data_IF_164697453222
#
_entry.id   IF_164697453222
#
_cell.length_a   1.000
_cell.length_b   1.000
_cell.length_c   1.000
_cell.angle_alpha   90.00
_cell.angle_beta   90.00
_cell.angle_gamma   90.00
#
_symmetry.space_group_name_H-M   'P 1'
#
loop_
_entity.id
_entity.type
_entity.pdbx_description
1 polymer ?
#
# COMPACT_ATOMS: atom_id res chain seq x y z
N UNK A 1 -5.21 -20.61 28.90
CA UNK A 1 -5.40 -20.44 27.70
C UNK A 1 -7.41 -19.48 27.63
N UNK A 2 -7.47 -17.51 27.54
CA UNK A 2 -8.64 -17.63 27.26
C UNK A 2 -9.16 -17.88 26.17
N UNK A 3 -10.29 -18.16 26.27
CA UNK A 3 -11.08 -18.75 25.28
C UNK A 3 -12.02 -17.61 24.65
N UNK A 4 -11.27 -16.75 23.75
CA UNK A 4 -11.96 -15.43 23.00
C UNK A 4 -13.36 -16.21 22.18
N UNK A 5 -13.50 -17.21 21.96
CA UNK A 5 -14.38 -17.98 21.23
C UNK A 5 -15.72 -18.29 22.19
N UNK A 6 -15.47 -17.63 23.33
CA UNK A 6 -17.05 -17.93 24.11
C UNK A 6 -18.04 -16.71 24.01
N UNK A 7 -16.97 -15.66 23.94
CA UNK A 7 -17.79 -14.45 24.52
C UNK A 7 -17.23 -13.19 23.23
N UNK A 8 -18.19 -13.82 22.24
CA UNK A 8 -18.03 -12.99 20.57
C UNK A 8 -17.93 -11.50 21.39
N UNK A 9 -19.85 -11.26 22.12
CA UNK A 9 -19.84 -9.98 22.31
C UNK A 9 -19.30 -9.24 23.80
N UNK A 10 -18.24 -9.43 24.24
CA UNK A 10 -17.94 -8.98 25.18
C UNK A 10 -16.24 -8.90 24.41
N UNK A 11 -15.79 -9.41 23.66
CA UNK A 11 -14.49 -9.29 23.03
C UNK A 11 -14.53 -8.05 22.24
N UNK A 12 -16.20 -7.91 21.18
CA UNK A 12 -16.10 -6.80 20.75
C UNK A 12 -15.97 -5.80 21.35
N UNK A 13 -16.90 -5.90 22.62
CA UNK A 13 -17.04 -4.46 23.36
C UNK A 13 -15.68 -4.06 23.66
N UNK A 14 -14.93 -4.90 23.91
CA UNK A 14 -13.24 -4.14 24.75
C UNK A 14 -12.46 -3.54 23.35
N UNK A 15 -12.66 -4.15 22.42
CA UNK A 15 -12.21 -3.93 21.35
C UNK A 15 -12.90 -2.35 20.79
N UNK A 16 -13.66 -2.25 20.83
CA UNK A 16 -14.67 -1.17 20.47
C UNK A 16 -14.60 0.08 21.91
N UNK A 17 -14.20 -0.12 22.80
CA UNK A 17 -13.48 0.53 24.36
C UNK A 17 -12.56 1.15 24.16
N UNK A 18 -11.52 0.48 23.68
CA UNK A 18 -9.73 0.36 23.29
C UNK A 18 -9.46 1.41 22.47
N UNK A 19 -10.43 1.71 21.95
CA UNK A 19 -10.69 3.36 21.24
C UNK A 19 -9.59 3.54 19.51
N UNK A 20 -9.42 2.50 19.26
CA UNK A 20 -8.36 1.94 18.02
C UNK A 20 -8.77 1.13 16.95
N UNK A 21 -10.32 1.21 16.85
CA UNK A 21 -11.28 0.43 15.81
C UNK A 21 -10.61 1.60 14.19
N UNK A 22 -9.82 1.14 13.47
CA UNK A 22 -9.57 1.52 12.04
C UNK A 22 -11.20 0.90 11.68
N UNK A 23 -12.19 1.55 10.37
CA UNK A 23 -13.30 1.87 9.99
C UNK A 23 -13.57 0.33 9.17
N UNK A 24 -13.47 -0.37 10.18
CA UNK A 24 -13.61 -1.71 9.50
C UNK A 24 -14.90 -2.19 9.86
N UNK A 25 -15.43 -2.89 9.04
CA UNK A 25 -17.38 -3.26 8.99
C UNK A 25 -17.50 -4.55 10.17
N UNK A 26 -18.27 -3.99 11.26
CA UNK A 26 -18.61 -5.14 12.62
C UNK A 26 -18.58 -6.50 11.75
N UNK A 27 -19.80 -6.38 10.49
CA UNK A 27 -20.16 -7.98 9.72
C UNK A 27 -18.71 -9.05 9.80
N UNK A 28 -17.51 -8.23 9.32
CA UNK A 28 -16.47 -8.87 9.43
C UNK A 28 -15.66 -9.29 10.37
N UNK A 29 -15.35 -8.40 11.61
CA UNK A 29 -15.00 -8.75 12.75
C UNK A 29 -15.67 -9.84 13.57
N UNK A 30 -16.61 -9.86 13.34
CA UNK A 30 -17.36 -11.32 14.08
C UNK A 30 -16.86 -12.60 13.32
N UNK A 31 -16.35 -12.83 11.98
CA UNK A 31 -15.65 -13.78 11.24
C UNK A 31 -14.51 -13.82 11.33
N UNK A 32 -13.51 -13.01 11.62
CA UNK A 32 -12.29 -12.68 12.15
C UNK A 32 -12.54 -13.45 13.65
N UNK A 33 -13.31 -12.80 14.52
CA UNK A 33 -13.21 -13.18 15.94
C UNK A 33 -13.82 -14.98 16.41
N UNK A 34 -14.88 -15.52 15.33
CA UNK A 34 -14.92 -16.77 15.13
C UNK A 34 -13.99 -17.95 14.40
N UNK A 35 -12.89 -17.24 14.50
CA UNK A 35 -11.57 -17.72 13.66
C UNK A 35 -11.83 -18.37 12.25
N UNK A 36 -12.86 -18.14 11.16
CA UNK A 36 -13.61 -17.78 10.14
C UNK A 36 -12.50 -17.30 9.40
N UNK A 37 -11.91 -17.95 8.03
CA UNK A 37 -10.78 -16.96 6.99
C UNK A 37 -12.18 -15.71 6.71
N UNK A 38 -11.30 -14.42 6.75
CA UNK A 38 -11.84 -13.52 5.72
C UNK A 38 -11.38 -13.17 4.59
N UNK A 39 -12.27 -13.30 3.82
CA UNK A 39 -11.76 -12.26 2.57
C UNK A 39 -11.63 -10.99 2.75
N UNK A 40 -10.19 -9.85 2.85
CA UNK A 40 -9.48 -9.33 2.45
C UNK A 40 -9.67 -8.36 1.51
N UNK A 41 -9.92 -8.34 0.19
CA UNK A 41 -9.92 -8.30 -0.96
C UNK A 41 -11.56 -7.42 -0.77
N UNK A 42 -12.91 -7.96 0.26
CA UNK A 42 -14.35 -7.45 0.00
C UNK A 42 -14.36 -6.45 1.21
N UNK A 43 -13.12 -6.83 2.31
CA UNK A 43 -12.85 -5.87 2.69
C UNK A 43 -12.38 -3.99 2.86
N UNK A 44 -11.38 -4.54 2.15
CA UNK A 44 -10.92 -3.30 1.36
C UNK A 44 -11.52 -2.60 0.07
N UNK A 45 -12.66 -2.93 -0.24
CA UNK A 45 -13.12 -3.02 -1.28
C UNK A 45 -14.24 -1.36 -0.80
N UNK A 46 -14.78 -1.60 0.34
CA UNK A 46 -15.08 -0.46 1.19
C UNK A 46 -14.50 0.80 1.30
N UNK A 47 -13.15 0.56 1.41
CA UNK A 47 -12.26 2.01 1.80
C UNK A 47 -11.80 2.52 0.52
N UNK A 48 -12.16 3.32 0.44
CA UNK A 48 -12.26 4.65 -0.37
C UNK A 48 -10.89 5.20 -0.25
N UNK A 49 -10.13 5.32 -1.27
CA UNK A 49 -9.01 6.39 -0.59
C UNK A 49 -9.18 7.54 -0.23
N UNK A 50 -9.30 8.15 1.04
CA UNK A 50 -9.64 9.64 1.72
C UNK A 50 -8.88 10.84 0.71
N UNK A 51 -7.87 10.66 -0.17
CA UNK A 51 -6.99 11.76 -0.85
C UNK A 51 -6.37 10.96 -1.77
N UNK A 52 -6.61 11.06 -3.40
CA UNK A 52 -5.91 10.95 -4.34
C UNK A 52 -4.66 11.04 -3.96
N UNK A 53 -3.21 10.41 -4.10
CA UNK A 53 -2.02 10.76 -4.80
C UNK A 53 -1.87 11.83 -5.80
N UNK A 54 -1.77 13.03 -5.42
CA UNK A 54 -1.01 14.25 -6.58
C UNK A 54 0.07 15.02 -6.91
N UNK A 55 0.90 15.15 -5.73
CA UNK A 55 1.93 15.94 -6.11
C UNK A 55 3.08 14.82 -5.34
N UNK A 56 3.93 15.37 -5.56
CA UNK A 56 5.52 14.95 -4.60
C UNK A 56 5.65 15.09 -3.10
N UNK A 57 4.66 16.30 -2.38
CA UNK A 57 4.71 15.36 -0.98
C UNK A 57 3.27 14.46 -0.73
N UNK A 58 2.32 14.17 -1.21
CA UNK A 58 1.40 13.37 -1.34
C UNK A 58 2.14 12.00 -1.52
N UNK A 59 2.48 11.88 -2.46
CA UNK A 59 3.69 10.58 -2.58
C UNK A 59 4.63 10.18 -1.64
N UNK A 60 5.48 11.29 -1.15
CA UNK A 60 5.92 10.79 0.04
C UNK A 60 5.53 10.56 1.38
N UNK A 61 4.70 11.02 1.70
CA UNK A 61 3.56 10.78 2.84
C UNK A 61 3.27 9.57 2.69
N UNK A 62 2.23 8.91 1.24
CA UNK A 62 2.11 7.50 1.21
C UNK A 62 2.97 6.36 1.53
N UNK A 63 3.94 7.12 0.40
CA UNK A 63 5.28 6.02 0.29
C UNK A 63 6.03 5.78 1.92
N UNK A 64 5.83 6.76 2.70
CA UNK A 64 6.91 6.39 3.92
C UNK A 64 5.64 5.66 4.67
N UNK A 65 4.30 6.24 4.82
CA UNK A 65 3.56 5.15 5.20
C UNK A 65 2.94 3.99 5.11
N UNK A 66 2.89 3.38 3.68
CA UNK A 66 3.20 2.04 2.87
C UNK A 66 4.40 1.45 3.43
N UNK A 67 5.45 2.25 3.48
CA UNK A 67 6.55 1.29 3.49
C UNK A 67 6.87 0.62 4.99
N UNK A 68 6.59 1.60 6.00
CA UNK A 68 6.45 1.44 7.45
C UNK A 68 5.64 0.15 7.40
N UNK A 69 4.50 0.26 6.88
CA UNK A 69 3.41 -0.87 7.25
C UNK A 69 4.13 -2.27 6.36
N UNK A 70 4.79 -2.08 5.29
CA UNK A 70 5.03 -3.18 4.51
C UNK A 70 6.33 -3.99 5.32
N UNK A 71 7.21 -2.70 6.16
CA UNK A 71 8.31 -3.24 6.54
C UNK A 71 8.19 -3.82 8.60
N UNK A 72 6.99 -3.61 8.78
CA UNK A 72 6.30 -4.03 10.30
C UNK A 72 6.67 -5.58 9.49
N UNK A 73 5.92 -6.40 8.65
CA UNK A 73 5.72 -7.24 8.62
C UNK A 73 7.28 -8.24 7.60
N UNK A 74 8.01 -7.37 7.38
CA UNK A 74 8.70 -7.89 6.21
C UNK A 74 10.05 -6.98 6.37
N UNK A 75 10.63 -7.24 7.59
CA UNK A 75 11.43 -6.35 7.79
C UNK A 75 12.29 -6.21 6.43
N UNK A 76 13.10 -7.69 6.26
CA UNK A 76 13.80 -7.83 4.59
C UNK A 76 13.66 -7.37 3.92
N UNK A 77 12.53 -6.38 3.54
CA UNK A 77 12.53 -5.54 2.25
C UNK A 77 13.10 -4.23 2.23
N UNK A 78 13.72 -3.89 3.40
CA UNK A 78 14.04 -2.38 3.67
C UNK A 78 15.04 -1.89 2.27
N UNK A 79 15.95 -2.47 2.14
CA UNK A 79 16.93 -2.02 1.01
C UNK A 79 15.90 -1.90 -0.31
N UNK A 80 15.35 -2.91 -0.69
CA UNK A 80 14.28 -2.88 -2.19
C UNK A 80 13.29 -1.52 -1.87
N UNK A 81 12.84 -1.36 -0.70
CA UNK A 81 11.67 -0.17 -0.59
C UNK A 81 12.60 1.17 -1.17
N UNK A 82 13.86 1.31 0.39
CA UNK A 82 14.69 2.11 -0.08
C UNK A 82 14.83 2.74 -1.56
N UNK A 83 15.74 1.60 -1.71
CA UNK A 83 16.11 1.71 -3.62
C UNK A 83 15.43 2.31 -4.14
N UNK A 84 13.82 1.92 -4.75
CA UNK A 84 12.53 2.04 -5.74
C UNK A 84 12.54 3.35 -5.24
N UNK A 85 12.35 4.06 -3.70
CA UNK A 85 11.92 5.24 -3.70
C UNK A 85 13.12 5.96 -3.66
N UNK A 86 14.06 6.06 -4.12
CA UNK A 86 15.12 7.15 -4.67
C UNK A 86 15.05 7.12 -6.04
N UNK A 87 14.94 5.76 -6.48
CA UNK A 87 14.55 6.29 -7.81
C UNK A 87 13.15 6.86 -8.51
N UNK A 88 12.06 6.65 -7.54
CA UNK A 88 11.10 7.48 -7.82
C UNK A 88 11.49 9.17 -7.66
N UNK A 89 11.96 8.92 -6.21
CA UNK A 89 12.22 10.39 -6.36
C UNK A 89 13.40 11.30 -7.25
N UNK A 90 14.17 10.60 -7.80
CA UNK A 90 14.66 10.97 -8.59
C UNK A 90 13.85 11.59 -9.89
N UNK A 91 12.68 10.98 -10.31
CA UNK A 91 12.10 11.73 -11.49
C UNK A 91 11.20 12.82 -10.58
N UNK A 92 10.76 12.99 -9.64
CA UNK A 92 10.03 14.26 -8.95
C UNK A 92 11.13 15.07 -9.12
N UNK A 93 12.20 15.03 -8.67
CA UNK A 93 13.38 16.35 -9.30
C UNK A 93 13.56 16.54 -10.49
N UNK A 94 13.48 15.91 -11.24
CA UNK A 94 13.92 15.85 -12.79
C UNK A 94 12.57 16.52 -13.28
N UNK A 95 11.67 16.40 -13.04
CA UNK A 95 10.19 16.75 -13.71
C UNK A 95 9.51 17.01 -12.85
N UNK A 96 9.67 18.63 -12.34
CA UNK A 96 8.94 19.11 -11.31
C UNK A 96 7.79 19.78 -11.73
N UNK A 97 7.01 19.80 -12.82
CA UNK A 97 5.94 20.10 -13.44
C UNK A 97 5.29 18.91 -14.00
N UNK A 98 5.62 17.79 -14.14
CA UNK A 98 5.06 16.16 -14.78
C UNK A 98 4.73 15.35 -13.18
N UNK A 99 4.41 15.77 -12.16
CA UNK A 99 3.85 14.86 -11.22
C UNK A 99 2.81 13.53 -11.57
N UNK A 100 1.75 14.06 -12.48
CA UNK A 100 0.88 12.94 -12.52
C UNK A 100 1.56 12.13 -13.61
N UNK A 101 2.81 12.78 -14.59
CA UNK A 101 3.49 11.46 -14.94
C UNK A 101 4.24 10.51 -14.18
N UNK A 102 4.85 10.77 -13.23
CA UNK A 102 5.71 10.20 -12.29
C UNK A 102 4.83 9.09 -11.31
N UNK A 103 3.53 9.73 -11.00
CA UNK A 103 2.54 9.15 -10.15
C UNK A 103 1.96 7.66 -11.13
N UNK A 104 1.94 8.40 -12.42
CA UNK A 104 1.09 6.85 -13.47
C UNK A 104 2.47 6.20 -13.78
N UNK A 105 3.77 6.38 -13.42
CA UNK A 105 4.86 5.56 -13.55
C UNK A 105 4.61 4.69 -12.46
N UNK A 106 4.66 4.86 -11.41
CA UNK A 106 4.80 4.65 -10.04
C UNK A 106 3.47 3.30 -9.84
N UNK A 107 2.38 3.91 -10.35
CA UNK A 107 1.30 3.02 -10.71
C UNK A 107 2.01 1.85 -11.46
N UNK A 108 2.17 1.89 -12.70
CA UNK A 108 2.56 1.00 -13.43
C UNK A 108 3.40 -0.02 -13.20
N UNK A 109 4.66 0.59 -12.43
CA UNK A 109 5.62 -0.44 -11.99
C UNK A 109 4.97 -1.13 -10.76
N UNK A 110 4.33 -0.63 -10.32
CA UNK A 110 3.38 -1.48 -8.93
C UNK A 110 2.73 -2.50 -9.64
N UNK A 111 2.35 -2.45 -10.42
CA UNK A 111 1.05 -3.35 -11.08
C UNK A 111 1.83 -4.26 -12.31
N UNK A 112 3.01 -3.69 -12.90
CA UNK A 112 4.19 -4.97 -13.28
C UNK A 112 4.10 -5.95 -12.22
N UNK A 113 5.13 -5.22 -11.71
CA UNK A 113 6.06 -6.34 -10.18
C UNK A 113 4.81 -6.79 -9.41
N UNK A 114 3.36 -6.63 -9.64
CA UNK A 114 2.46 -7.60 -8.88
C UNK A 114 1.91 -8.81 -9.93
N UNK A 115 2.30 -8.48 -11.37
CA UNK A 115 1.94 -9.35 -12.19
C UNK A 115 3.29 -10.67 -12.88
N UNK A 116 4.46 -9.82 -12.10
CA UNK A 116 5.59 -10.57 -13.05
C UNK A 116 6.00 -11.28 -11.79
N UNK A 117 5.62 -12.36 -10.79
CA UNK A 117 6.14 -12.86 -9.65
C UNK A 117 7.90 -13.05 -9.41
N UNK A 118 8.83 -12.85 -10.66
CA UNK A 118 10.18 -12.52 -10.33
C UNK A 118 11.18 -11.82 -10.74
N UNK A 119 10.52 -10.17 -10.27
CA UNK A 119 10.81 -8.75 -10.10
C UNK A 119 10.87 -8.48 -9.20
N UNK A 120 11.90 -7.57 -8.08
CA UNK A 120 11.58 -6.76 -7.25
C UNK A 120 11.48 -5.29 -7.54
N UNK A 121 10.79 -4.61 -6.60
CA UNK A 121 11.17 -2.99 -6.72
C UNK A 121 12.42 -3.20 -6.59
N UNK A 122 13.78 -3.04 -5.94
CA UNK A 122 14.53 -2.73 -6.38
C UNK A 122 15.62 -3.01 -8.05
N UNK A 123 14.67 -3.77 -8.97
CA UNK A 123 15.49 -4.34 -9.94
C UNK A 123 14.71 -3.00 -11.26
N UNK A 124 15.15 -1.93 -10.45
CA UNK A 124 14.84 -0.66 -11.42
C UNK A 124 14.99 -0.51 -13.09
N UNK A 125 16.57 -1.13 -13.16
CA UNK A 125 16.69 -1.69 -14.90
C UNK A 125 15.58 -2.30 -15.57
N UNK A 126 15.03 -2.83 -14.96
CA UNK A 126 13.79 -3.39 -15.60
C UNK A 126 12.55 -2.70 -15.97
N UNK A 127 12.88 -1.68 -15.80
CA UNK A 127 11.43 -0.86 -15.72
C UNK A 127 11.36 0.74 -17.05
N UNK A 128 12.98 0.64 -17.55
CA UNK A 128 12.76 1.13 -18.55
C UNK A 128 12.01 1.48 -19.83
N UNK A 129 11.50 0.21 -20.04
CA UNK A 129 10.21 0.55 -20.98
C UNK A 129 9.04 1.22 -20.61
N UNK A 130 8.59 1.17 -18.92
CA UNK A 130 7.58 2.10 -18.29
C UNK A 130 8.42 3.52 -18.27
N UNK A 131 9.22 3.75 -17.97
CA UNK A 131 9.79 4.64 -18.09
C UNK A 131 9.34 5.85 -20.03
N UNK A 132 10.11 5.32 -20.80
CA UNK A 132 9.84 5.35 -22.27
C UNK A 132 8.13 5.74 -22.21
N UNK A 133 7.37 4.96 -22.02
CA UNK A 133 6.04 5.15 -21.89
C UNK A 133 5.35 6.18 -21.26
N UNK A 134 5.50 6.30 -20.00
CA UNK A 134 5.03 6.82 -18.84
C UNK A 134 5.86 8.55 -19.22
N UNK A 135 6.98 8.68 -19.31
CA UNK A 135 7.58 10.35 -18.85
C UNK A 135 7.93 10.78 -20.18
N UNK A 136 8.01 9.91 -21.83
CA UNK A 136 7.66 10.89 -22.86
C UNK A 136 6.66 12.23 -23.20
N UNK A 137 7.51 12.82 -23.77
CA UNK A 137 6.55 13.95 -23.72
C UNK A 137 5.83 13.96 -25.58
N UNK A 138 4.43 14.14 -25.30
CA UNK A 138 3.65 13.67 -26.33
C UNK A 138 3.94 15.33 -26.88
N UNK A 139 4.84 15.05 -28.08
CA UNK A 139 5.16 16.19 -29.24
C UNK A 139 4.41 17.17 -29.40
#
# INVERSE_FOLDING_TARGET
VQNYTADLKHTLWSLQSAGSLHPFPKSKWKRVLSGVAVNLNVVFSGFKPSKVVQTHGDWIITWNTTSTAILCVFPHRSFELQQYSKYILQFFRTLPYLHSKVINLDKAICCYTKEVKHIELSEVGHFQHLEARYLQEDG
#
